data_IF_435217956580
#
_entry.id   IF_435217956580
#
_cell.length_a   1.000
_cell.length_b   1.000
_cell.length_c   1.000
_cell.angle_alpha   90.00
_cell.angle_beta   90.00
_cell.angle_gamma   90.00
#
_symmetry.space_group_name_H-M   'P 1'
#
loop_
_entity.id
_entity.type
_entity.pdbx_description
1 polymer ?
#
# COMPACT_ATOMS: atom_id res chain seq x y z
N UNK A 1 -30.16 14.65 -30.78
CA UNK A 1 -28.62 14.15 -30.72
C UNK A 1 -27.87 14.46 -29.81
N UNK A 2 -28.63 15.76 -29.54
CA UNK A 2 -27.46 16.84 -28.80
C UNK A 2 -27.24 16.25 -27.07
N UNK A 3 -28.35 15.86 -26.96
CA UNK A 3 -28.24 15.88 -25.11
C UNK A 3 -27.52 14.66 -25.02
N UNK A 4 -27.25 13.24 -25.94
CA UNK A 4 -26.12 12.22 -25.45
C UNK A 4 -24.70 13.28 -25.53
N UNK A 5 -24.58 13.57 -26.50
CA UNK A 5 -23.05 14.41 -26.51
C UNK A 5 -23.44 15.15 -25.57
N UNK A 6 -23.68 15.77 -24.97
CA UNK A 6 -23.72 17.17 -24.06
C UNK A 6 -23.25 16.08 -22.38
N UNK A 7 -24.01 15.11 -22.52
CA UNK A 7 -23.76 14.68 -21.04
C UNK A 7 -22.30 13.20 -21.47
N UNK A 8 -21.64 13.28 -22.85
CA UNK A 8 -20.30 12.68 -22.32
C UNK A 8 -19.86 13.33 -22.44
N UNK A 9 -19.44 14.93 -23.17
CA UNK A 9 -18.82 15.94 -22.78
C UNK A 9 -18.95 16.25 -20.77
N UNK A 10 -19.55 15.91 -20.38
CA UNK A 10 -19.62 16.51 -18.89
C UNK A 10 -18.99 15.61 -18.30
N UNK A 11 -19.14 14.40 -18.40
CA UNK A 11 -18.44 13.05 -17.77
C UNK A 11 -16.96 13.42 -18.32
N UNK A 12 -16.78 13.51 -19.29
CA UNK A 12 -15.17 13.66 -19.15
C UNK A 12 -14.12 15.02 -18.63
N UNK A 13 -15.53 15.71 -18.25
CA UNK A 13 -14.60 17.19 -17.46
C UNK A 13 -14.66 16.39 -16.27
N UNK A 14 -15.65 16.03 -15.43
CA UNK A 14 -16.04 16.04 -14.21
C UNK A 14 -14.74 14.83 -13.44
N UNK A 15 -14.00 13.51 -14.61
CA UNK A 15 -13.51 12.91 -14.51
C UNK A 15 -12.06 13.42 -14.57
N UNK A 16 -11.70 14.44 -15.22
CA UNK A 16 -10.26 15.20 -15.39
C UNK A 16 -10.07 16.08 -13.88
N UNK A 17 -11.06 16.74 -13.50
CA UNK A 17 -11.55 17.27 -12.28
C UNK A 17 -11.49 16.60 -10.71
N UNK A 18 -11.39 15.70 -11.13
CA UNK A 18 -11.36 14.50 -9.97
C UNK A 18 -10.24 14.10 -9.99
N UNK A 19 -9.66 13.93 -11.12
CA UNK A 19 -7.82 13.27 -11.14
C UNK A 19 -7.48 14.74 -10.33
N UNK A 20 -7.30 15.97 -10.94
CA UNK A 20 -6.57 16.97 -10.36
C UNK A 20 -6.86 16.72 -9.20
N UNK A 21 -7.84 17.28 -8.56
CA UNK A 21 -8.31 17.50 -7.29
C UNK A 21 -7.66 16.85 -6.37
N UNK A 22 -7.93 15.58 -6.64
CA UNK A 22 -7.04 14.40 -5.75
C UNK A 22 -5.51 14.73 -5.73
N UNK A 23 -4.96 14.88 -6.72
CA UNK A 23 -3.71 14.86 -6.85
C UNK A 23 -3.12 16.55 -6.02
N UNK A 24 -4.10 17.43 -6.56
CA UNK A 24 -3.53 18.53 -5.61
C UNK A 24 -4.10 18.92 -3.87
N UNK A 25 -4.80 18.28 -3.34
CA UNK A 25 -5.45 17.97 -2.15
C UNK A 25 -3.81 16.86 -1.59
N UNK A 26 -3.55 15.50 -2.22
CA UNK A 26 -2.29 14.96 -1.89
C UNK A 26 -1.02 15.54 -2.24
N UNK A 27 -0.91 16.55 -2.94
CA UNK A 27 0.35 17.91 -2.78
C UNK A 27 0.15 18.34 -1.42
N UNK A 28 -1.02 19.22 -1.42
CA UNK A 28 -1.08 20.30 -0.16
C UNK A 28 -1.13 19.49 0.85
N UNK A 29 -1.66 18.35 1.17
CA UNK A 29 -1.22 17.55 2.46
C UNK A 29 0.29 17.54 3.16
N UNK A 30 1.12 17.66 2.31
CA UNK A 30 2.63 17.64 2.03
C UNK A 30 3.22 19.19 3.01
N UNK A 31 2.49 20.05 3.31
CA UNK A 31 3.00 21.14 3.96
C UNK A 31 2.39 21.35 5.52
N UNK A 32 2.41 20.37 6.07
CA UNK A 32 1.67 20.84 7.72
C UNK A 32 2.58 18.98 8.22
N UNK A 33 3.61 19.19 8.33
CA UNK A 33 4.40 18.69 9.38
C UNK A 33 5.58 18.89 9.90
N UNK A 34 6.38 19.63 10.18
CA UNK A 34 7.45 19.88 10.68
C UNK A 34 8.27 18.56 11.70
N UNK A 35 8.12 17.49 11.14
CA UNK A 35 8.78 16.41 11.75
C UNK A 35 9.87 15.69 10.78
N UNK A 36 10.59 16.39 10.96
CA UNK A 36 12.26 16.51 10.76
C UNK A 36 13.37 15.09 11.82
N UNK A 37 12.55 14.06 11.20
CA UNK A 37 13.37 13.29 12.24
C UNK A 37 13.80 12.22 11.07
N UNK A 38 15.23 12.71 10.57
CA UNK A 38 15.77 11.78 9.56
C UNK A 38 15.49 9.70 9.39
N UNK A 39 14.07 10.02 8.57
CA UNK A 39 13.74 8.78 8.12
C UNK A 39 14.40 8.35 6.89
N UNK A 40 14.79 7.21 6.93
CA UNK A 40 15.98 6.48 5.83
C UNK A 40 15.18 6.97 4.53
N UNK A 41 15.53 6.95 3.32
CA UNK A 41 14.89 7.13 1.86
C UNK A 41 13.85 6.00 1.73
N UNK A 42 14.22 4.78 1.96
CA UNK A 42 13.50 3.65 2.28
C UNK A 42 12.22 3.39 3.29
N UNK A 43 12.42 4.50 4.06
CA UNK A 43 11.47 4.41 5.26
C UNK A 43 10.38 4.78 4.75
N UNK A 44 10.44 6.55 4.25
CA UNK A 44 9.08 7.22 3.39
C UNK A 44 8.63 6.05 2.39
N UNK A 45 9.36 5.42 1.44
CA UNK A 45 8.80 4.24 0.54
C UNK A 45 8.30 3.47 1.05
N UNK A 46 8.86 2.97 2.15
CA UNK A 46 7.40 1.97 2.94
C UNK A 46 6.23 2.29 3.28
N UNK A 47 6.13 4.00 3.69
CA UNK A 47 5.14 4.63 4.65
C UNK A 47 4.32 4.97 3.62
N UNK A 48 4.85 5.16 2.35
CA UNK A 48 4.13 5.88 0.86
C UNK A 48 3.34 4.40 1.00
N UNK A 49 4.16 3.20 0.35
CA UNK A 49 2.92 1.67 -0.06
C UNK A 49 1.99 1.59 1.01
N UNK A 50 2.79 1.63 2.17
CA UNK A 50 1.68 1.16 3.42
C UNK A 50 0.45 2.80 3.83
N UNK A 51 0.25 3.77 2.85
CA UNK A 51 -0.70 4.54 3.21
C UNK A 51 -2.02 3.94 3.01
N UNK A 52 -1.91 3.53 2.09
CA UNK A 52 -3.57 3.14 1.26
C UNK A 52 -4.42 1.77 2.01
N UNK A 53 -3.32 1.13 2.76
CA UNK A 53 -3.49 -0.09 3.28
C UNK A 53 -4.33 0.30 4.80
N UNK A 54 -5.59 -0.57 5.35
CA UNK A 54 -6.02 -1.12 6.28
C UNK A 54 -5.39 -0.83 7.62
N UNK A 55 -4.09 -1.79 7.21
CA UNK A 55 -3.64 -2.66 8.37
C UNK A 55 -2.27 -2.20 8.18
N UNK A 56 -1.78 -0.73 8.63
CA UNK A 56 -0.74 -0.03 8.15
C UNK A 56 0.81 -0.48 9.05
N UNK A 57 0.71 -0.66 10.39
CA UNK A 57 1.39 -1.40 11.21
C UNK A 57 1.93 -2.78 10.40
N UNK A 58 1.07 -3.31 10.01
CA UNK A 58 1.34 -4.61 9.94
C UNK A 58 2.13 -4.79 8.25
N UNK A 59 1.78 -3.65 7.60
CA UNK A 59 2.35 -3.15 6.32
C UNK A 59 3.98 -2.99 6.42
N UNK A 60 4.25 -2.12 7.66
CA UNK A 60 5.35 -1.71 7.76
C UNK A 60 6.15 -2.36 8.24
N UNK A 61 5.97 -3.70 9.21
CA UNK A 61 6.25 -4.54 9.98
C UNK A 61 6.94 -5.86 8.44
N UNK A 62 5.71 -6.09 7.82
CA UNK A 62 6.33 -6.90 6.57
C UNK A 62 7.09 -6.36 5.44
N UNK A 63 7.62 -4.75 5.56
CA UNK A 63 8.28 -4.48 4.78
C UNK A 63 9.76 -4.15 5.19
N UNK A 64 10.09 -4.16 6.55
CA UNK A 64 10.92 -3.32 7.96
C UNK A 64 12.45 -4.00 7.07
N UNK A 65 12.35 -5.35 6.34
CA UNK A 65 13.28 -6.17 6.12
C UNK A 65 14.35 -5.37 4.89
N UNK A 66 13.19 -4.70 4.63
CA UNK A 66 13.45 -3.89 2.78
C UNK A 66 13.81 -2.94 3.35
N UNK A 67 13.43 -2.41 4.28
CA UNK A 67 13.17 -0.80 4.30
C UNK A 67 14.70 -0.26 5.28
N UNK A 68 15.64 -1.04 5.55
CA UNK A 68 16.87 -0.58 6.17
C UNK A 68 18.04 -0.50 4.43
N UNK A 69 17.27 -0.80 3.52
CA UNK A 69 17.77 -1.32 2.22
C UNK A 69 17.90 -0.30 1.46
N UNK A 70 18.98 0.72 1.68
CA UNK A 70 19.44 2.30 0.90
C UNK A 70 18.78 2.13 -0.90
N UNK A 71 19.58 0.82 -1.45
CA UNK A 71 19.69 0.58 -2.81
C UNK A 71 18.40 -0.41 -3.27
N UNK A 72 16.94 -0.20 -2.08
CA UNK A 72 16.11 -1.14 -2.96
C UNK A 72 14.99 -0.43 -4.04
N UNK A 73 14.60 -1.02 -4.76
CA UNK A 73 13.91 -0.89 -5.83
C UNK A 73 12.50 -0.64 -5.88
N UNK A 74 11.61 -0.08 -6.12
CA UNK A 74 9.80 -0.82 -6.33
C UNK A 74 9.82 -2.19 -6.40
N UNK A 75 10.69 -2.74 -7.16
CA UNK A 75 10.39 -4.31 -7.35
C UNK A 75 10.63 -4.93 -5.92
N UNK A 76 11.69 -4.62 -5.59
CA UNK A 76 12.33 -5.28 -4.07
C UNK A 76 11.22 -5.38 -3.00
N UNK A 77 10.28 -3.95 -2.94
CA UNK A 77 9.16 -3.81 -1.69
C UNK A 77 7.95 -5.32 -2.18
N UNK A 78 8.19 -4.85 -3.10
CA UNK A 78 6.92 -6.02 -3.86
C UNK A 78 6.86 -7.23 -3.78
N UNK A 79 8.34 -8.48 -3.95
CA UNK A 79 8.91 -9.16 -3.57
C UNK A 79 9.05 -9.36 -2.56
N UNK A 80 8.92 -8.16 -1.36
CA UNK A 80 9.25 -8.32 0.03
C UNK A 80 8.12 -8.99 0.42
N UNK A 81 6.81 -7.99 0.09
CA UNK A 81 5.67 -7.88 0.43
C UNK A 81 5.50 -9.64 0.03
N UNK A 82 5.32 -9.90 -0.72
CA UNK A 82 4.70 -11.25 -1.06
C UNK A 82 5.99 -12.39 -0.37
N UNK A 83 6.84 -12.13 -0.22
CA UNK A 83 7.93 -13.14 0.44
C UNK A 83 7.29 -13.29 2.55
N UNK A 84 7.36 -11.93 2.81
CA UNK A 84 6.25 -12.10 4.00
C UNK A 84 5.19 -12.42 4.25
N UNK A 85 4.04 -12.91 2.87
CA UNK A 85 3.24 -13.46 2.62
C UNK A 85 3.17 -14.85 3.03
N UNK A 86 4.01 -15.30 1.98
CA UNK A 86 4.01 -16.78 1.85
C UNK A 86 5.01 -17.44 3.52
N UNK A 87 5.73 -16.46 4.04
CA UNK A 87 6.40 -17.23 5.35
C UNK A 87 5.19 -17.05 6.44
N UNK A 88 3.99 -15.85 6.44
CA UNK A 88 2.92 -16.05 7.26
C UNK A 88 1.98 -17.59 6.93
N UNK A 89 1.70 -17.90 5.62
CA UNK A 89 0.97 -18.94 5.28
C UNK A 89 2.10 -19.99 5.75
N UNK A 90 2.94 -19.97 5.50
CA UNK A 90 3.86 -21.26 6.16
C UNK A 90 3.53 -21.81 7.26
N UNK A 91 4.11 -20.56 8.58
CA UNK A 91 3.83 -20.56 9.51
C UNK A 91 2.40 -21.15 10.33
N UNK A 92 1.23 -20.62 9.22
CA UNK A 92 -0.32 -21.01 9.21
C UNK A 92 -0.06 -22.54 9.45
N UNK A 93 0.11 -23.23 8.50
CA UNK A 93 0.15 -24.14 7.73
C UNK A 93 0.93 -25.36 8.69
N UNK A 94 2.14 -24.65 9.04
CA UNK A 94 2.78 -25.64 10.17
C UNK A 94 2.50 -25.55 11.61
N UNK A 95 1.36 -24.58 12.29
CA UNK A 95 0.96 -24.70 13.08
C UNK A 95 -0.57 -25.48 12.91
N UNK A 96 -1.09 -25.71 11.63
CA UNK A 96 -2.26 -26.33 11.01
C UNK A 96 -1.81 -27.92 11.21
N UNK A 97 -0.07 -28.06 10.56
CA UNK A 97 -0.30 -29.67 10.86
C UNK A 97 0.20 -30.15 11.92
N UNK A 98 0.86 -29.02 13.19
CA UNK A 98 0.60 -29.59 14.46
C UNK A 98 -0.47 -29.94 15.57
N UNK A 99 -1.52 -29.15 14.69
CA UNK A 99 -2.77 -29.15 15.49
C UNK A 99 -3.56 -30.94 14.69
N UNK A 100 -3.44 -31.64 15.21
CA UNK A 100 -4.07 -33.21 15.03
C UNK A 100 -5.82 -32.40 15.17
N UNK A 101 -6.48 -32.48 14.35
CA UNK A 101 -7.61 -32.45 13.94
C UNK A 101 -8.42 -33.60 14.15
N UNK A 102 -8.54 -33.75 15.17
CA UNK A 102 -9.44 -35.38 15.84
C UNK A 102 -10.16 -35.20 14.78
N UNK A 103 -10.39 -35.86 14.17
CA UNK A 103 -12.22 -36.09 12.88
C UNK A 103 -12.96 -37.01 13.97
N UNK A 104 -13.23 -36.89 15.09
CA UNK A 104 -14.55 -37.56 15.74
C UNK A 104 -15.63 -36.63 15.41
N UNK A 105 -16.38 -37.41 14.52
CA UNK A 105 -17.74 -37.75 14.25
C UNK A 105 -18.04 -37.98 13.21
#
# INVERSE_FOLDING_TARGET
MVGKVAVSVVSLILVVGVVIGVVAVVHRNDSSDNDQHNMSSSMKAVTTICAPTSYKDACVRSLESVANNQTATPKDYVMAAIQATLDEVKKSFEVTSKTVVNKDS
#
